data_IF_836186882049
#
_entry.id   IF_836186882049
#
_cell.length_a   1.000
_cell.length_b   1.000
_cell.length_c   1.000
_cell.angle_alpha   90.00
_cell.angle_beta   90.00
_cell.angle_gamma   90.00
#
_symmetry.space_group_name_H-M   'P 1'
#
loop_
_entity.id
_entity.type
_entity.pdbx_description
1 polymer ?
#
# COMPACT_ATOMS: atom_id res chain seq x y z
N UNK A 1 -0.48 -10.09 -15.05
CA UNK A 1 -0.69 -9.68 -13.20
C UNK A 1 0.38 -9.48 -12.73
N UNK A 2 1.29 -8.50 -12.38
CA UNK A 2 2.14 -8.20 -11.40
C UNK A 2 1.93 -7.76 -9.93
N UNK A 3 2.67 -8.91 -9.58
CA UNK A 3 2.58 -9.36 -7.95
C UNK A 3 4.27 -8.48 -7.92
N UNK A 4 3.74 -6.99 -6.79
CA UNK A 4 4.77 -6.63 -6.44
C UNK A 4 4.86 -6.81 -4.90
N UNK A 5 4.76 -7.89 -4.37
CA UNK A 5 4.96 -8.23 -2.67
C UNK A 5 6.42 -9.20 -2.84
N UNK A 6 7.46 -8.80 -2.91
CA UNK A 6 8.79 -9.24 -2.55
C UNK A 6 9.08 -9.06 -1.31
N UNK A 7 9.30 -9.87 0.00
CA UNK A 7 9.95 -9.05 0.77
C UNK A 7 11.43 -8.80 0.43
N UNK A 8 12.09 -8.16 1.46
CA UNK A 8 13.21 -7.51 1.11
C UNK A 8 14.47 -8.20 1.71
N UNK A 9 13.89 -9.52 2.40
CA UNK A 9 14.87 -10.18 3.38
C UNK A 9 14.87 -11.21 2.95
N UNK A 10 16.62 -11.42 2.69
CA UNK A 10 17.24 -12.86 2.11
C UNK A 10 16.65 -14.16 2.77
N UNK A 11 16.53 -14.07 4.37
CA UNK A 11 16.30 -15.03 5.87
C UNK A 11 14.87 -15.11 5.72
N UNK A 12 13.89 -14.27 5.29
CA UNK A 12 12.65 -14.63 5.52
C UNK A 12 11.98 -15.29 4.20
N UNK A 13 12.63 -15.40 2.80
CA UNK A 13 12.79 -15.73 2.20
C UNK A 13 12.71 -17.45 2.09
N UNK A 14 14.37 -17.88 2.65
CA UNK A 14 15.02 -18.69 2.74
C UNK A 14 14.17 -19.66 3.88
N UNK A 15 13.73 -19.19 4.93
CA UNK A 15 12.61 -20.01 5.93
C UNK A 15 10.91 -20.46 5.16
N UNK A 16 10.49 -19.46 4.43
CA UNK A 16 9.16 -20.27 3.39
C UNK A 16 10.14 -21.21 2.78
N UNK A 17 11.24 -20.84 2.04
CA UNK A 17 11.05 -22.36 1.06
C UNK A 17 11.34 -23.61 1.99
N UNK A 18 11.89 -23.31 2.92
CA UNK A 18 12.18 -24.67 4.10
C UNK A 18 11.22 -25.09 4.41
N UNK A 19 10.23 -24.54 4.58
CA UNK A 19 8.98 -24.73 5.19
C UNK A 19 9.38 -24.79 6.90
N UNK A 20 9.45 -23.90 7.41
CA UNK A 20 10.05 -23.56 8.79
C UNK A 20 9.04 -22.40 9.12
N UNK A 21 8.69 -22.79 10.37
CA UNK A 21 7.45 -21.53 11.29
C UNK A 21 8.03 -20.36 11.40
N UNK A 22 8.37 -19.10 10.49
CA UNK A 22 8.77 -17.89 10.61
C UNK A 22 8.62 -17.42 12.23
N UNK A 23 9.07 -16.86 12.96
CA UNK A 23 9.00 -16.25 14.47
C UNK A 23 7.68 -15.33 13.46
N UNK A 24 6.45 -14.93 13.87
CA UNK A 24 5.44 -13.84 13.45
C UNK A 24 6.12 -12.61 14.59
N UNK A 25 6.75 -11.83 13.98
CA UNK A 25 7.45 -10.23 14.91
C UNK A 25 5.70 -9.54 14.30
N UNK A 26 5.37 -9.42 15.30
CA UNK A 26 4.43 -8.35 15.17
C UNK A 26 4.57 -7.06 15.52
N UNK A 27 4.62 -6.17 14.44
CA UNK A 27 3.99 -4.96 14.23
C UNK A 27 5.13 -4.03 13.00
N UNK A 28 5.52 -4.59 12.06
CA UNK A 28 6.04 -4.03 11.13
C UNK A 28 5.83 -3.83 9.45
N UNK A 29 5.05 -4.80 9.16
CA UNK A 29 4.26 -5.20 7.93
C UNK A 29 3.35 -4.17 7.38
N UNK A 30 2.32 -3.82 8.14
CA UNK A 30 1.26 -3.52 8.03
C UNK A 30 1.32 -1.57 7.19
N UNK A 31 2.42 -1.42 8.02
CA UNK A 31 2.64 0.24 7.22
C UNK A 31 3.54 0.36 6.05
N UNK A 32 4.28 -0.35 5.87
CA UNK A 32 4.91 -0.50 4.37
C UNK A 32 4.13 -1.09 3.28
N UNK A 33 3.20 -2.30 3.49
CA UNK A 33 2.77 -2.82 2.77
C UNK A 33 1.43 -1.92 2.36
N UNK A 34 1.04 -0.97 3.05
CA UNK A 34 0.12 0.03 2.68
C UNK A 34 0.44 1.05 2.31
N UNK A 35 1.45 1.66 1.88
CA UNK A 35 2.16 2.79 1.50
C UNK A 35 3.07 2.29 -0.03
N UNK A 36 3.03 1.24 -0.02
CA UNK A 36 3.90 0.74 -1.70
C UNK A 36 2.21 -0.08 -2.15
N UNK A 37 0.75 -0.04 -1.74
CA UNK A 37 -0.19 -0.18 -2.66
C UNK A 37 -0.81 1.57 -2.77
N UNK A 38 -0.43 1.96 -2.00
CA UNK A 38 -1.17 3.69 -2.10
C UNK A 38 -0.08 4.23 -3.41
N UNK A 39 1.18 3.80 -3.03
CA UNK A 39 2.16 4.93 -4.37
C UNK A 39 1.58 4.10 -5.83
N UNK A 40 1.36 2.92 -5.85
CA UNK A 40 1.53 2.37 -7.11
C UNK A 40 -0.25 2.61 -8.10
N UNK A 41 -1.30 2.90 -7.03
CA UNK A 41 -2.46 3.69 -6.83
C UNK A 41 -2.58 5.42 -7.09
N UNK A 42 -1.85 6.16 -6.61
CA UNK A 42 -1.95 6.90 -6.96
C UNK A 42 -1.02 7.64 -8.10
N UNK A 43 0.15 6.69 -8.64
CA UNK A 43 0.62 6.96 -9.99
C UNK A 43 -0.55 6.59 -11.50
N UNK A 44 -1.51 5.65 -11.25
CA UNK A 44 -2.34 5.13 -12.06
C UNK A 44 -3.56 6.14 -12.11
N UNK A 45 -4.01 6.38 -10.77
CA UNK A 45 -5.14 7.86 -10.82
C UNK A 45 -4.45 9.18 -11.66
N UNK A 46 -3.07 9.18 -11.03
CA UNK A 46 -2.60 10.38 -12.01
C UNK A 46 -2.24 10.50 -13.46
N UNK A 47 -1.78 9.21 -13.59
CA UNK A 47 -1.68 9.27 -14.71
C UNK A 47 -3.09 9.10 -15.69
N UNK A 48 -3.89 8.69 -15.25
CA UNK A 48 -5.40 8.78 -15.66
C UNK A 48 -6.26 10.39 -16.11
N UNK A 49 -5.22 11.06 -15.10
CA UNK A 49 -5.41 12.78 -15.30
C UNK A 49 -6.68 13.65 -14.35
N UNK A 50 -6.21 11.96 -13.15
CA UNK A 50 -7.46 12.60 -11.70
C UNK A 50 -6.55 13.51 -10.95
N UNK A 51 -7.01 14.82 -10.01
CA UNK A 51 -6.75 15.48 -9.27
C UNK A 51 -7.86 15.91 -7.95
N UNK A 52 -8.92 15.22 -8.26
CA UNK A 52 -9.48 15.10 -6.89
C UNK A 52 -10.29 13.54 -6.99
N UNK A 53 -10.32 13.86 -5.21
CA UNK A 53 -10.62 12.08 -5.04
C UNK A 53 -11.74 12.10 -4.09
N UNK A 54 -12.92 11.16 -3.98
CA UNK A 54 -14.07 11.20 -3.27
C UNK A 54 -13.42 9.76 -2.88
N UNK A 55 -13.34 9.34 -1.85
CA UNK A 55 -12.43 8.14 -0.80
C UNK A 55 -14.08 7.62 -0.46
N UNK A 56 -14.68 5.75 -0.54
CA UNK A 56 -15.44 5.30 0.04
C UNK A 56 -14.75 4.10 0.88
N UNK A 57 -15.25 4.21 1.97
CA UNK A 57 -14.92 3.57 3.21
C UNK A 57 -14.40 4.36 4.15
N UNK A 58 -13.79 3.66 5.32
CA UNK A 58 -13.61 3.96 6.62
C UNK A 58 -12.81 4.88 6.57
N UNK A 59 -12.58 5.88 6.76
CA UNK A 59 -12.10 7.19 7.14
C UNK A 59 -10.53 7.06 7.19
N UNK A 60 -9.27 6.86 6.88
CA UNK A 60 -8.22 6.09 7.13
C UNK A 60 -7.04 7.87 6.52
N UNK A 61 -6.21 8.45 6.77
CA UNK A 61 -5.33 9.60 6.67
C UNK A 61 -4.54 8.69 5.55
N UNK A 62 -4.41 9.19 4.31
CA UNK A 62 -4.05 8.91 3.01
C UNK A 62 -2.95 9.91 2.90
N UNK A 63 -1.61 9.75 3.12
CA UNK A 63 -0.32 10.29 3.49
C UNK A 63 0.63 9.71 2.01
N UNK A 64 0.76 10.89 1.01
CA UNK A 64 1.60 10.90 0.10
C UNK A 64 1.03 11.14 -1.19
N UNK A 65 -0.35 11.48 -1.28
CA UNK A 65 -1.23 11.76 -2.46
C UNK A 65 -1.62 12.87 -3.07
N UNK A 66 -0.40 13.87 -2.02
CA UNK A 66 0.16 15.85 -2.74
C UNK A 66 0.74 15.10 -3.84
N UNK A 67 1.93 14.11 -3.71
CA UNK A 67 3.47 14.09 -4.28
C UNK A 67 2.68 13.64 -5.59
N UNK A 68 1.59 13.21 -5.78
CA UNK A 68 0.77 12.80 -7.26
C UNK A 68 -0.10 13.76 -7.77
N UNK A 69 -0.09 15.19 -7.15
CA UNK A 69 -1.11 15.71 -7.79
C UNK A 69 -2.38 15.43 -7.24
N UNK A 70 -3.01 14.70 -6.54
CA UNK A 70 -3.97 13.89 -5.96
C UNK A 70 -4.75 14.59 -4.44
N UNK A 71 -5.86 15.06 -4.63
CA UNK A 71 -5.82 15.66 -3.69
C UNK A 71 -7.37 15.20 -2.87
N UNK A 72 -8.01 14.62 -1.65
CA UNK A 72 -9.26 14.16 -1.23
C UNK A 72 -10.23 15.02 -1.19
N UNK A 73 -10.68 14.83 -1.65
CA UNK A 73 -12.27 16.42 -1.19
C UNK A 73 -13.27 15.90 -0.37
N UNK A 74 -13.42 14.39 0.04
CA UNK A 74 -14.68 13.73 0.62
C UNK A 74 -14.20 12.39 0.75
N UNK A 75 -15.00 12.15 1.60
CA UNK A 75 -14.65 10.64 2.38
C UNK A 75 -16.07 9.94 2.79
N UNK A 76 -16.23 9.48 1.87
CA UNK A 76 -18.03 8.46 2.23
C UNK A 76 -18.03 7.28 2.72
N UNK A 77 -18.69 7.23 4.07
CA UNK A 77 -18.98 6.00 4.78
C UNK A 77 -20.03 4.89 3.94
N UNK A 78 -19.21 4.15 4.15
CA UNK A 78 -19.83 2.57 3.70
C UNK A 78 -19.77 1.62 5.30
#
# INVERSE_FOLDING_TARGET
MVVLSAPRDGEALLARLRQQPAPVVPGKDKDVGQWRRNGAGAQILSDLGLGKLRVLGTPRRQVGLAGYGLEVVETVTL
#
